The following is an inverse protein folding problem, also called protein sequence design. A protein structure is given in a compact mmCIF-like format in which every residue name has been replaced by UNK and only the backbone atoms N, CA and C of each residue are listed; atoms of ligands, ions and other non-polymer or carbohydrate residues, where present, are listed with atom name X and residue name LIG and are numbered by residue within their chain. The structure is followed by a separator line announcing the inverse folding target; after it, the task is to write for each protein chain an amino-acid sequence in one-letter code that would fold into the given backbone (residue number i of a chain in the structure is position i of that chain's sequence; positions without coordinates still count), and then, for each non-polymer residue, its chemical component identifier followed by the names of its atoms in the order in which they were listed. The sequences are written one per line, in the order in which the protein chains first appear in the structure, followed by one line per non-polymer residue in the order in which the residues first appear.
data_IF_396977437910
#
_entry.id   IF_396977437910
#
_cell.length_a   1.000
_cell.length_b   1.000
_cell.length_c   1.000
_cell.angle_alpha   90.00
_cell.angle_beta   90.00
_cell.angle_gamma   90.00
#
_symmetry.space_group_name_H-M   'P 1'
#
loop_
_entity.id
_entity.type
_entity.pdbx_description
1 polymer ?
#
# COMPACT_ATOMS: atom_id res chain seq x y z
N UNK A 1 27.11 -14.49 30.23
CA UNK A 1 25.90 -13.44 31.18
C UNK A 1 26.22 -11.84 31.00
N UNK A 2 27.29 -11.58 32.07
CA UNK A 2 27.75 -10.44 31.92
C UNK A 2 28.20 -10.30 30.22
N UNK A 3 28.39 -10.54 29.12
CA UNK A 3 29.07 -10.09 28.04
C UNK A 3 27.77 -9.46 27.40
N UNK A 4 26.70 -10.52 27.56
CA UNK A 4 25.28 -10.31 26.86
C UNK A 4 24.35 -8.77 27.28
N UNK A 5 25.03 -8.45 28.28
CA UNK A 5 24.42 -7.59 29.12
C UNK A 5 24.48 -6.21 28.55
N UNK A 6 25.95 -6.17 28.54
CA UNK A 6 26.89 -5.31 27.88
C UNK A 6 26.45 -5.17 26.51
N UNK A 7 26.47 -5.93 25.57
CA UNK A 7 26.09 -5.60 24.15
C UNK A 7 24.29 -5.73 23.85
N UNK A 8 23.81 -5.84 24.72
CA UNK A 8 22.29 -5.22 24.72
C UNK A 8 22.41 -3.75 25.19
N UNK A 9 23.21 -3.05 26.29
CA UNK A 9 22.92 -1.94 26.17
C UNK A 9 24.01 -1.20 25.46
N UNK A 10 25.24 -1.49 24.85
CA UNK A 10 25.80 -0.75 23.49
C UNK A 10 24.89 -0.33 22.57
N UNK A 11 24.29 -1.69 22.34
CA UNK A 11 23.23 -1.37 21.46
C UNK A 11 21.80 -0.04 21.61
N UNK A 12 21.34 -0.17 22.47
CA UNK A 12 20.45 0.63 23.20
C UNK A 12 20.75 2.08 23.29
N UNK A 13 22.34 1.97 23.75
CA UNK A 13 23.00 3.16 23.43
C UNK A 13 23.08 3.64 21.87
N UNK A 14 23.71 2.88 21.00
CA UNK A 14 23.56 3.43 20.13
C UNK A 14 22.40 3.75 18.55
N UNK A 15 21.18 2.99 19.23
CA UNK A 15 19.79 3.14 18.91
C UNK A 15 19.24 4.69 18.46
N UNK A 16 19.70 5.73 19.40
CA UNK A 16 19.16 7.08 19.05
C UNK A 16 19.87 7.76 18.01
N UNK A 17 21.50 7.23 18.13
CA UNK A 17 22.52 7.42 16.77
C UNK A 17 21.95 7.18 15.86
N UNK A 18 21.46 6.07 15.66
CA UNK A 18 20.78 5.33 14.46
C UNK A 18 19.52 5.98 14.08
N UNK A 19 18.72 6.51 15.30
CA UNK A 19 17.54 7.49 14.33
C UNK A 19 17.70 8.94 13.72
N UNK A 20 18.82 9.23 14.58
CA UNK A 20 19.58 10.43 13.88
C UNK A 20 20.00 10.71 12.62
N UNK A 21 20.85 9.20 12.61
CA UNK A 21 21.29 8.83 11.05
C UNK A 21 20.51 8.88 10.15
N UNK A 22 18.95 8.78 10.37
CA UNK A 22 17.83 7.92 9.36
C UNK A 22 17.47 9.59 9.05
N UNK A 23 17.76 10.75 9.36
CA UNK A 23 16.86 12.01 9.01
C UNK A 23 17.14 12.49 7.71
N UNK A 24 16.94 13.10 6.98
CA UNK A 24 17.16 13.17 5.67
C UNK A 24 17.79 14.58 5.57
N UNK A 25 18.77 13.75 4.81
CA UNK A 25 19.83 15.51 4.58
C UNK A 25 20.17 16.07 3.43
N UNK A 26 18.98 15.86 2.49
CA UNK A 26 18.58 16.74 1.37
C UNK A 26 17.18 16.42 1.15
N UNK A 27 16.87 17.48 0.37
CA UNK A 27 15.80 17.85 -0.26
C UNK A 27 15.13 16.41 -1.29
N UNK A 28 16.29 15.93 -1.77
CA UNK A 28 16.35 14.55 -2.34
C UNK A 28 15.59 13.03 -1.45
N UNK A 29 16.49 13.17 -0.43
CA UNK A 29 15.81 12.41 0.71
C UNK A 29 14.73 12.51 1.34
N UNK A 30 14.42 14.06 1.24
CA UNK A 30 12.64 14.20 2.01
C UNK A 30 11.99 13.41 1.20
N UNK A 31 11.99 13.76 -0.44
CA UNK A 31 11.50 13.37 -1.90
C UNK A 31 11.52 12.03 -1.46
N UNK A 32 12.27 11.42 -1.68
CA UNK A 32 12.54 9.56 -1.94
C UNK A 32 11.31 9.33 -0.78
N UNK A 33 11.92 9.87 0.95
CA UNK A 33 10.82 9.38 2.00
C UNK A 33 9.53 9.15 1.65
N UNK A 34 8.74 10.25 0.83
CA UNK A 34 7.31 10.58 0.50
C UNK A 34 6.89 9.51 -0.52
N UNK A 35 7.95 9.10 -1.39
CA UNK A 35 7.92 8.00 -2.39
C UNK A 35 7.57 6.64 -2.00
N UNK A 36 8.78 6.48 -0.67
CA UNK A 36 8.61 5.27 -0.26
C UNK A 36 7.03 5.08 0.31
N UNK A 37 6.57 6.08 0.91
CA UNK A 37 5.19 5.75 1.62
C UNK A 37 4.80 5.60 0.44
N UNK A 38 4.51 6.42 -0.42
CA UNK A 38 3.31 6.52 -1.28
C UNK A 38 3.61 4.98 -2.18
N UNK A 39 4.58 4.05 -2.36
CA UNK A 39 4.57 3.35 -2.56
C UNK A 39 4.35 1.96 -2.06
N UNK A 40 4.11 2.41 -1.08
CA UNK A 40 3.81 1.15 0.49
C UNK A 40 2.43 1.57 0.56
N UNK A 41 1.68 2.45 0.08
CA UNK A 41 0.37 2.63 0.62
C UNK A 41 -0.74 2.36 -1.05
N UNK A 42 0.01 2.02 -1.95
CA UNK A 42 -1.00 1.70 -3.49
C UNK A 42 -0.98 0.37 -3.27
N UNK A 43 -0.44 -0.78 -2.79
CA UNK A 43 -0.52 -2.33 -2.65
C UNK A 43 -1.33 -2.12 -1.70
N UNK A 44 -1.96 -1.29 -0.38
CA UNK A 44 -2.32 -1.61 0.39
C UNK A 44 -4.15 -1.03 0.02
N UNK A 45 -4.02 0.26 -0.36
CA UNK A 45 -5.54 0.46 -1.47
C UNK A 45 -6.35 -0.05 -2.26
N UNK A 46 -4.83 -1.10 -3.54
CA UNK A 46 -5.36 -2.25 -4.05
C UNK A 46 -5.93 -3.45 -2.82
N UNK A 47 -5.04 -4.02 -1.77
CA UNK A 47 -5.81 -4.60 -1.03
C UNK A 47 -7.39 -4.15 -0.29
N UNK A 48 -7.25 -3.60 -0.50
CA UNK A 48 -8.79 -2.20 0.41
C UNK A 48 -10.10 -2.33 -0.78
N UNK A 49 -9.71 -2.28 -2.14
CA UNK A 49 -10.05 -2.61 -3.21
C UNK A 49 -10.89 -3.93 -3.66
N UNK A 50 -10.00 -5.20 -3.08
CA UNK A 50 -10.38 -6.14 -3.20
C UNK A 50 -11.24 -6.50 -2.49
N UNK A 51 -11.11 -6.10 -1.00
CA UNK A 51 -11.92 -6.41 -0.25
C UNK A 51 -13.24 -5.83 0.02
N UNK A 52 -13.54 -4.27 -0.54
CA UNK A 52 -14.53 -3.38 -1.17
C UNK A 52 -15.17 -4.57 -1.77
N UNK A 53 -14.92 -5.10 -3.36
CA UNK A 53 -15.27 -6.35 -4.24
C UNK A 53 -15.25 -7.63 -3.49
N UNK A 54 -15.20 -8.01 -2.94
CA UNK A 54 -15.59 -9.50 -1.88
C UNK A 54 -16.78 -8.86 -1.15
N UNK A 55 -16.62 -7.97 -0.60
CA UNK A 55 -18.40 -7.27 0.55
C UNK A 55 -19.46 -7.43 -0.45
N UNK A 56 -18.87 -6.44 -1.71
CA UNK A 56 -20.11 -6.34 -2.28
C UNK A 56 -20.71 -7.88 -3.13
N UNK A 57 -19.80 -8.69 -3.25
CA UNK A 57 -19.68 -10.02 -3.26
C UNK A 57 -20.71 -10.97 -2.67
N UNK A 58 -20.18 -10.52 -1.26
CA UNK A 58 -20.68 -11.39 0.42
C UNK A 58 -22.25 -10.83 -0.06
N UNK A 59 -22.38 -9.61 0.10
CA UNK A 59 -23.75 -9.01 0.03
C UNK A 59 -25.10 -9.15 -1.03
N UNK A 60 -24.58 -9.33 -2.36
CA UNK A 60 -24.89 -9.72 -3.62
C UNK A 60 -25.41 -11.28 -3.03
N UNK A 61 -24.68 -12.06 -3.02
CA UNK A 61 -24.97 -13.32 -3.05
C UNK A 61 -26.37 -13.71 -1.39
N UNK A 62 -25.91 -12.84 -0.22
CA UNK A 62 -26.27 -13.31 0.47
C UNK A 62 -27.95 -12.67 0.49
N UNK A 63 -28.30 -11.64 0.05
CA UNK A 63 -29.24 -11.04 -0.35
C UNK A 63 -30.03 -11.24 -1.69
N UNK A 64 -29.78 -12.58 -2.04
CA UNK A 64 -30.35 -13.06 -3.57
C UNK A 64 -32.00 -12.65 -3.82
N UNK A 65 -32.35 -12.84 -2.72
CA UNK A 65 -34.62 -12.69 -2.75
C UNK A 65 -34.67 -11.34 -2.24
N UNK A 66 -33.77 -9.66 -1.85
CA UNK A 66 -33.91 -8.56 -1.94
C UNK A 66 -33.43 -7.83 -2.87
N UNK A 67 -34.50 -7.09 -4.09
CA UNK A 67 -33.49 -6.89 -5.05
C UNK A 67 -32.69 -5.12 -4.30
N UNK A 68 -33.25 -4.32 -3.46
CA UNK A 68 -32.88 -3.39 -3.32
C UNK A 68 -31.20 -3.43 -2.36
N UNK A 69 -31.01 -4.72 -2.22
CA UNK A 69 -29.88 -5.08 -1.08
C UNK A 69 -28.91 -5.75 -2.08
N UNK A 70 -29.61 -6.17 -3.33
CA UNK A 70 -28.85 -6.98 -4.57
C UNK A 70 -28.07 -5.89 -5.07
N UNK A 71 -28.82 -4.59 -4.99
CA UNK A 71 -27.88 -3.54 -6.06
C UNK A 71 -27.07 -2.90 -5.55
N UNK A 72 -27.24 -2.81 -4.55
CA UNK A 72 -26.04 -2.57 -3.15
C UNK A 72 -24.78 -3.01 -3.12
N UNK A 73 -24.96 -4.13 -2.51
CA UNK A 73 -23.77 -5.12 -3.54
C UNK A 73 -22.65 -5.09 -4.24
N UNK A 74 -23.90 -5.27 -5.73
CA UNK A 74 -23.86 -5.03 -7.31
C UNK A 74 -22.84 -3.82 -7.01
N UNK A 75 -23.38 -2.22 -6.56
CA UNK A 75 -22.98 -1.09 -6.68
C UNK A 75 -21.63 -1.30 -6.59
N UNK A 76 -21.48 -1.59 -5.21
CA UNK A 76 -19.78 -2.40 -3.93
C UNK A 76 -18.35 -2.95 -5.00
N UNK A 77 -19.68 -3.89 -5.98
CA UNK A 77 -18.64 -4.72 -6.95
C UNK A 77 -18.05 -4.20 -7.88
N UNK A 78 -18.70 -3.14 -8.79
CA UNK A 78 -18.65 -2.37 -9.69
C UNK A 78 -17.68 -1.48 -9.38
N UNK A 79 -17.67 -0.16 -8.19
CA UNK A 79 -16.79 0.43 -7.64
C UNK A 79 -15.58 -0.30 -7.48
N UNK A 80 -15.32 -1.30 -6.61
CA UNK A 80 -14.28 -2.16 -6.46
C UNK A 80 -13.26 -2.24 -7.68
N UNK A 81 -13.97 -3.04 -8.87
CA UNK A 81 -13.59 -3.35 -9.76
C UNK A 81 -12.98 -1.95 -10.85
N UNK A 82 -13.94 -1.02 -11.14
CA UNK A 82 -13.30 0.31 -11.70
C UNK A 82 -12.06 0.73 -10.41
N UNK A 83 -11.99 0.79 -9.43
CA UNK A 83 -11.20 1.29 -8.62
C UNK A 83 -9.57 0.11 -8.98
N UNK A 84 -10.12 -1.27 -8.97
CA UNK A 84 -8.75 -1.55 -9.38
C UNK A 84 -8.67 -1.77 -10.85
N UNK A 85 -9.16 -1.45 -11.83
CA UNK A 85 -8.82 -1.12 -13.10
C UNK A 85 -7.76 -0.21 -13.07
N UNK A 86 -8.15 1.18 -12.27
CA UNK A 86 -7.48 2.40 -12.31
C UNK A 86 -6.36 2.34 -12.02
N UNK A 87 -5.91 1.76 -10.81
CA UNK A 87 -5.00 2.00 -10.27
C UNK A 87 -4.00 0.90 -10.59
N UNK A 88 -4.46 -0.24 -11.23
CA UNK A 88 -3.54 -1.32 -12.20
C UNK A 88 -3.04 -0.63 -13.52
N UNK A 89 -4.10 -0.44 -14.04
CA UNK A 89 -3.48 0.81 -15.44
C UNK A 89 -2.51 2.15 -15.53
N UNK A 90 -2.65 2.83 -14.26
CA UNK A 90 -1.62 3.95 -13.94
C UNK A 90 -0.23 3.17 -13.45
N UNK A 91 -0.02 2.13 -13.08
CA UNK A 91 0.49 1.44 -12.37
C UNK A 91 1.64 0.67 -13.67
N UNK A 92 1.14 0.09 -14.16
CA UNK A 92 1.08 -0.90 -15.74
C UNK A 92 1.84 0.27 -16.39
N UNK A 93 1.03 1.36 -16.83
CA UNK A 93 1.56 2.47 -17.59
C UNK A 93 2.95 3.14 -17.39
N UNK A 94 2.83 3.40 -16.12
CA UNK A 94 4.42 3.95 -15.53
C UNK A 94 5.40 2.68 -15.27
N UNK A 95 4.90 1.49 -15.67
CA UNK A 95 5.83 0.29 -15.65
C UNK A 95 6.46 0.04 -16.99
N UNK A 96 5.31 0.61 -17.93
CA UNK A 96 5.63 0.56 -19.25
C UNK A 96 6.45 1.50 -19.75
N UNK A 97 6.39 3.31 -19.47
CA UNK A 97 7.40 4.12 -19.60
C UNK A 97 8.52 3.78 -18.98
N UNK A 98 8.56 3.58 -17.80
CA UNK A 98 10.21 3.21 -17.45
C UNK A 98 10.87 1.98 -18.35
N UNK A 99 10.14 0.87 -18.37
CA UNK A 99 11.03 -0.13 -19.04
C UNK A 99 11.48 0.08 -20.28
N UNK A 100 10.60 0.91 -21.06
CA UNK A 100 10.47 1.28 -22.48
C UNK A 100 10.82 2.04 -23.06
N UNK A 101 10.89 3.71 -22.21
CA UNK A 101 10.84 5.25 -23.05
C UNK A 101 11.72 5.52 -21.98
N UNK A 102 11.66 5.01 -20.75
CA UNK A 102 12.83 5.99 -20.06
C UNK A 102 14.18 5.16 -19.67
N UNK A 103 13.92 3.66 -20.38
CA UNK A 103 15.24 3.16 -20.21
C UNK A 103 16.68 3.33 -19.34
N UNK A 104 16.97 3.14 -18.04
CA UNK A 104 17.61 3.11 -17.16
C UNK A 104 17.91 2.05 -16.83
#
# INVERSE_FOLDING_TARGET
MKNFIKILSLGVFMFPAMALAAAPTSLQDLIGRFQEIINMLVPLAMGLAVLAFIWGLVVYIYNGSNPAKRSEGYMFMVYGIIALFVMTTMWGLVAILNGTILGA
#
